data_IF_640403067133
#
_entry.id   IF_640403067133
#
_cell.length_a   1.000
_cell.length_b   1.000
_cell.length_c   1.000
_cell.angle_alpha   90.00
_cell.angle_beta   90.00
_cell.angle_gamma   90.00
#
_symmetry.space_group_name_H-M   'P 1'
#
loop_
_entity.id
_entity.type
_entity.pdbx_description
1 polymer ?
#
# COMPACT_ATOMS: atom_id res chain seq x y z
N UNK A 1 -0.49 -1.78 18.25
CA UNK A 1 0.99 -2.56 17.13
C UNK A 1 1.30 -1.46 16.00
N UNK A 2 0.42 -0.60 15.41
CA UNK A 2 0.78 0.14 14.32
C UNK A 2 1.89 1.15 14.47
N UNK A 3 1.79 2.08 15.36
CA UNK A 3 3.01 2.71 15.89
C UNK A 3 4.37 2.18 15.59
N UNK A 4 4.39 0.78 16.38
CA UNK A 4 5.52 0.45 16.34
C UNK A 4 6.43 0.13 15.16
N UNK A 5 5.23 -0.55 14.00
CA UNK A 5 5.23 -1.26 13.02
C UNK A 5 5.73 0.15 12.31
N UNK A 6 5.31 1.46 12.11
CA UNK A 6 5.73 2.31 11.85
C UNK A 6 6.89 2.77 12.09
N UNK A 7 7.57 2.87 13.60
CA UNK A 7 8.50 3.25 13.98
C UNK A 7 9.66 2.33 13.09
N UNK A 8 9.84 0.75 12.82
CA UNK A 8 10.43 -0.07 12.66
C UNK A 8 10.65 0.02 11.08
N UNK A 9 9.60 0.51 10.47
CA UNK A 9 9.84 1.09 8.94
C UNK A 9 10.94 2.11 8.85
N UNK A 10 10.38 3.19 9.33
CA UNK A 10 11.70 4.25 9.52
C UNK A 10 12.64 3.93 9.86
N UNK A 11 12.80 3.37 11.00
CA UNK A 11 14.10 2.99 11.05
C UNK A 11 14.82 2.26 10.27
N UNK A 12 14.29 1.31 9.41
CA UNK A 12 14.99 0.48 8.17
C UNK A 12 14.73 -0.89 8.66
N UNK A 13 14.48 -0.94 9.55
CA UNK A 13 13.89 -2.60 10.04
C UNK A 13 11.92 -2.80 9.67
N UNK A 14 12.13 -3.03 8.50
CA UNK A 14 10.93 -3.38 7.50
C UNK A 14 10.70 -4.93 7.87
N UNK A 15 11.63 -6.10 8.40
CA UNK A 15 11.19 -7.35 8.91
C UNK A 15 10.58 -7.25 10.02
N UNK A 16 10.88 -6.52 11.12
CA UNK A 16 10.26 -6.61 12.26
C UNK A 16 8.49 -5.87 12.12
N UNK A 17 8.92 -4.73 11.26
CA UNK A 17 7.75 -4.39 10.88
C UNK A 17 6.50 -5.18 10.69
N UNK A 18 7.33 -6.02 9.48
CA UNK A 18 6.56 -7.39 8.59
C UNK A 18 6.03 -8.03 9.78
N UNK A 19 7.08 -8.84 10.57
CA UNK A 19 6.24 -9.84 11.62
C UNK A 19 5.06 -9.19 12.37
N UNK A 20 5.34 -7.80 12.77
CA UNK A 20 4.78 -7.53 14.07
C UNK A 20 2.89 -6.88 13.06
N UNK A 21 3.40 -6.51 12.25
CA UNK A 21 1.82 -6.56 11.13
C UNK A 21 1.20 -7.76 10.73
N UNK A 22 1.75 -8.98 10.18
CA UNK A 22 1.54 -10.14 10.29
C UNK A 22 0.65 -10.85 11.45
N UNK A 23 1.52 -10.74 12.96
CA UNK A 23 1.00 -10.77 14.06
C UNK A 23 -0.41 -9.75 14.47
N UNK A 24 -0.91 -8.61 13.76
CA UNK A 24 -1.95 -8.35 13.90
C UNK A 24 -2.75 -8.81 13.59
N UNK A 25 -2.59 -8.58 11.87
CA UNK A 25 -3.65 -9.11 11.26
C UNK A 25 -4.17 -10.55 11.15
N UNK A 26 -3.38 -11.18 12.50
CA UNK A 26 -4.35 -12.27 13.11
C UNK A 26 -5.30 -12.62 14.17
N UNK A 27 -4.92 -11.23 14.63
CA UNK A 27 -5.79 -10.84 16.05
C UNK A 27 -7.11 -9.52 15.14
N UNK A 28 -6.60 -8.87 14.59
CA UNK A 28 -7.88 -8.17 14.05
C UNK A 28 -8.12 -8.66 12.11
N UNK A 29 -8.40 -9.57 11.38
CA UNK A 29 -8.47 -9.89 10.32
C UNK A 29 -9.19 -8.94 9.16
N UNK A 30 -8.86 -8.45 8.17
CA UNK A 30 -9.53 -7.89 7.14
C UNK A 30 -9.42 -6.03 7.50
N UNK A 31 -8.58 -5.83 8.25
CA UNK A 31 -8.03 -4.15 8.25
C UNK A 31 -7.64 -3.96 7.08
N UNK A 32 -8.36 -2.97 6.20
CA UNK A 32 -7.72 -2.36 4.83
C UNK A 32 -6.30 -1.70 5.17
N UNK A 33 -6.27 -0.81 6.38
CA UNK A 33 -5.03 -0.42 6.57
C UNK A 33 -4.06 -1.02 7.29
N UNK A 34 -4.60 -2.11 7.83
CA UNK A 34 -3.32 -3.28 8.33
C UNK A 34 -2.42 -4.16 7.11
N UNK A 35 -3.59 -4.29 6.18
CA UNK A 35 -2.82 -5.08 5.11
C UNK A 35 -2.16 -4.33 4.66
N UNK A 36 -2.49 -3.05 4.19
CA UNK A 36 -1.51 -1.63 3.25
C UNK A 36 -0.59 -1.96 3.79
N UNK A 37 -0.49 -1.72 4.96
CA UNK A 37 0.92 -1.88 5.81
C UNK A 37 1.64 -2.67 6.00
N UNK A 38 1.23 -3.73 6.12
CA UNK A 38 1.92 -5.22 6.03
C UNK A 38 2.21 -5.43 4.55
N UNK A 39 1.52 -5.20 3.22
CA UNK A 39 2.43 -5.31 1.77
C UNK A 39 3.67 -4.52 1.79
N UNK A 40 3.29 -3.20 2.61
CA UNK A 40 4.58 -2.02 2.31
C UNK A 40 5.84 -2.49 3.27
N UNK A 41 5.50 -2.95 4.21
CA UNK A 41 6.80 -3.66 4.90
C UNK A 41 6.96 -4.77 4.40
N UNK A 42 6.54 -5.99 3.70
CA UNK A 42 6.75 -7.05 3.07
C UNK A 42 7.51 -6.40 1.42
N UNK A 43 7.22 -5.26 0.79
CA UNK A 43 8.18 -4.72 -0.10
C UNK A 43 9.16 -4.27 -0.38
N UNK A 44 9.47 -3.68 1.37
CA UNK A 44 10.82 -3.14 2.07
C UNK A 44 11.50 -4.13 2.37
N UNK A 45 11.13 -5.39 2.75
CA UNK A 45 11.71 -6.39 3.65
C UNK A 45 12.17 -7.24 2.29
N UNK A 46 12.21 -7.04 1.02
CA UNK A 46 12.53 -7.82 -0.30
C UNK A 46 11.58 -8.48 -0.27
N UNK A 47 10.32 -9.11 -0.06
CA UNK A 47 9.38 -9.95 0.17
C UNK A 47 8.54 -9.72 -0.82
N UNK A 48 8.35 -9.41 -2.50
CA UNK A 48 7.69 -8.62 -2.85
C UNK A 48 6.20 -9.72 -3.50
N UNK A 49 6.58 -11.20 -3.56
CA UNK A 49 6.10 -11.99 -3.82
C UNK A 49 4.76 -12.31 -2.98
N UNK A 50 5.36 -11.88 -1.42
CA UNK A 50 4.13 -12.08 0.10
C UNK A 50 3.20 -10.84 0.13
N UNK A 51 3.94 -9.54 -0.62
CA UNK A 51 3.39 -8.10 -0.66
C UNK A 51 2.13 -7.91 -1.61
N UNK A 52 2.02 -9.23 -3.06
CA UNK A 52 1.36 -9.07 -3.91
C UNK A 52 0.11 -10.31 -3.26
N UNK A 53 0.14 -10.91 -2.41
CA UNK A 53 -0.76 -11.64 -2.11
C UNK A 53 -1.74 -11.24 -0.69
N UNK A 54 -0.92 -10.38 -0.03
CA UNK A 54 -1.56 -9.37 1.00
C UNK A 54 -2.29 -8.34 0.16
N UNK A 55 -1.74 -7.53 -1.13
CA UNK A 55 -2.65 -7.16 -1.79
C UNK A 55 -4.00 -7.93 -2.41
N UNK A 56 -3.98 -8.82 -2.61
CA UNK A 56 -5.34 -9.72 -3.01
C UNK A 56 -6.02 -9.47 -2.12
N UNK A 57 -5.74 -9.75 -0.91
CA UNK A 57 -7.24 -9.68 0.03
C UNK A 57 -7.54 -8.32 0.14
N UNK A 58 -6.46 -7.61 -0.05
CA UNK A 58 -7.16 -6.20 0.14
C UNK A 58 -7.82 -6.05 -1.02
N UNK A 59 -7.68 -6.08 -2.43
CA UNK A 59 -8.75 -6.37 -3.38
C UNK A 59 -9.89 -6.98 -3.25
N UNK A 60 -10.01 -8.46 -2.41
CA UNK A 60 -11.10 -8.86 -2.38
C UNK A 60 -12.01 -7.64 -1.44
N UNK A 61 -11.56 -7.25 -0.23
CA UNK A 61 -12.16 -5.88 0.30
C UNK A 61 -12.74 -4.84 -0.34
N UNK A 62 -12.71 -4.80 -2.05
CA UNK A 62 -12.79 -3.54 -2.38
C UNK A 62 -11.73 -2.37 -2.13
N UNK A 63 -10.63 -2.19 -1.44
CA UNK A 63 -9.85 -1.01 -1.26
C UNK A 63 -8.51 -1.13 -1.90
N UNK A 64 -9.11 -0.79 -3.04
CA UNK A 64 -8.26 -0.62 -4.41
C UNK A 64 -7.95 1.02 -4.39
N UNK A 65 -7.60 1.74 -3.28
CA UNK A 65 -7.11 3.20 -3.70
C UNK A 65 -5.77 3.81 -4.42
N UNK A 66 -5.56 4.63 -4.67
CA UNK A 66 -4.03 5.15 -4.59
C UNK A 66 -3.00 4.31 -4.24
N UNK A 67 -2.97 4.27 -2.74
CA UNK A 67 -2.06 3.80 -1.98
C UNK A 67 -1.95 2.38 -2.27
N UNK A 68 -2.84 1.16 -2.39
CA UNK A 68 -2.75 0.28 -2.89
C UNK A 68 -1.97 -0.07 -4.56
N UNK A 69 -2.34 0.69 -5.18
CA UNK A 69 -1.79 0.64 -6.70
C UNK A 69 -0.29 1.00 -6.67
N UNK A 70 -0.24 2.21 -6.19
CA UNK A 70 1.39 2.12 -5.84
C UNK A 70 2.01 1.36 -4.94
N UNK A 71 1.54 0.54 -4.09
CA UNK A 71 2.48 -0.40 -3.16
C UNK A 71 2.32 -1.82 -4.02
N UNK A 72 1.23 -1.65 -5.02
CA UNK A 72 1.70 -3.15 -6.40
C UNK A 72 2.30 -2.66 -7.31
N UNK A 73 2.71 -1.48 -7.81
CA UNK A 73 3.62 -1.23 -8.47
C UNK A 73 4.90 -1.25 -7.81
N UNK A 74 5.69 -1.05 -6.95
CA UNK A 74 6.64 -1.05 -6.13
C UNK A 74 6.78 -3.15 -6.16
N UNK A 75 6.28 -3.41 -5.98
CA UNK A 75 5.90 -5.23 -5.66
C UNK A 75 6.17 -5.75 -6.99
N UNK A 76 5.87 -5.48 -7.90
CA UNK A 76 5.70 -5.92 -9.58
C UNK A 76 7.39 -5.30 -9.84
N UNK A 77 7.49 -4.13 -9.76
CA UNK A 77 8.68 -3.70 -10.15
C UNK A 77 9.47 -4.38 -9.30
N UNK A 78 9.83 -4.73 -8.27
CA UNK A 78 10.67 -5.58 -7.48
C UNK A 78 11.05 -6.93 -8.11
N UNK A 79 9.82 -7.71 -8.61
CA UNK A 79 9.50 -8.90 -9.50
C UNK A 79 9.71 -8.48 -10.61
N UNK A 80 10.77 -7.43 -10.90
CA UNK A 80 10.92 -7.44 -12.39
C UNK A 80 9.47 -7.59 -14.03
N UNK A 81 8.61 -7.53 -13.61
CA UNK A 81 7.45 -7.15 -13.88
C UNK A 81 7.02 -5.89 -14.23
N UNK A 82 7.59 -4.98 -15.54
CA UNK A 82 8.24 -4.15 -15.76
C UNK A 82 6.70 -3.46 -16.30
N UNK A 83 5.98 -4.70 -16.97
CA UNK A 83 4.72 -3.82 -17.83
C UNK A 83 3.33 -3.44 -16.92
N UNK A 84 3.69 -4.76 -15.86
CA UNK A 84 2.25 -4.59 -14.71
C UNK A 84 2.63 -3.69 -13.56
N UNK A 85 4.24 -3.51 -13.42
CA UNK A 85 3.88 -2.16 -12.47
C UNK A 85 3.55 -0.98 -13.76
N UNK A 86 4.21 -0.73 -14.53
CA UNK A 86 3.62 0.66 -15.43
C UNK A 86 2.31 0.49 -15.36
N UNK A 87 1.50 -0.72 -15.56
CA UNK A 87 0.01 -0.40 -15.65
C UNK A 87 -0.38 0.06 -14.08
N UNK A 88 0.27 -0.52 -13.40
CA UNK A 88 -0.37 -0.30 -11.56
C UNK A 88 -0.14 1.51 -11.40
N UNK A 89 1.41 1.41 -11.57
CA UNK A 89 1.77 3.27 -11.72
C UNK A 89 0.57 4.35 -12.36
N UNK A 90 -0.03 3.52 -13.99
CA UNK A 90 -0.98 4.40 -14.01
C UNK A 90 -2.18 4.69 -13.49
N UNK A 91 -1.93 3.87 -13.20
CA UNK A 91 -3.88 3.63 -11.99
C UNK A 91 -3.78 4.58 -10.38
N UNK A 92 -2.45 4.50 -10.15
CA UNK A 92 -2.05 5.21 -9.11
C UNK A 92 -2.14 6.37 -9.45
N UNK A 93 -1.41 7.37 -10.54
CA UNK A 93 -1.14 8.19 -10.64
C UNK A 93 -3.03 9.31 -11.21
N UNK A 94 -3.36 8.31 -12.18
CA UNK A 94 -5.15 8.43 -12.17
C UNK A 94 -5.62 9.04 -10.93
N UNK A 95 -5.66 7.79 -10.02
CA UNK A 95 -6.53 8.28 -8.74
C UNK A 95 -6.12 9.59 -7.78
N UNK A 96 -4.77 9.89 -7.85
CA UNK A 96 -3.93 10.97 -7.23
C UNK A 96 -4.37 11.92 -7.49
N UNK A 97 -4.56 12.33 -9.14
CA UNK A 97 -5.02 13.55 -9.64
C UNK A 97 -6.67 13.26 -9.58
N UNK A 98 -7.29 12.24 -9.82
CA UNK A 98 -8.89 12.78 -8.79
C UNK A 98 -9.23 13.03 -7.59
N UNK A 99 -8.28 12.61 -6.76
CA UNK A 99 -8.16 13.29 -5.74
C UNK A 99 -7.87 14.46 -5.32
N UNK A 100 -7.40 15.49 -6.28
CA UNK A 100 -6.63 16.67 -6.05
C UNK A 100 -8.23 17.35 -6.40
N UNK A 101 -8.56 18.50 -5.45
CA UNK A 101 -9.38 19.02 -5.33
C UNK A 101 -9.05 20.45 -6.09
N UNK A 102 -9.71 20.49 -7.75
CA UNK A 102 -9.73 21.46 -8.77
C UNK A 102 -10.07 22.81 -7.88
N UNK A 103 -9.34 23.73 -8.22
CA UNK A 103 -8.95 24.92 -7.65
C UNK A 103 -10.37 25.93 -7.81
N UNK A 104 -11.13 25.45 -9.00
CA UNK A 104 -12.06 26.07 -9.60
C UNK A 104 -13.61 26.12 -8.35
N UNK A 105 -13.26 25.26 -7.49
CA UNK A 105 -14.85 24.94 -6.26
C UNK A 105 -14.36 25.59 -5.04
N UNK A 106 -13.15 26.94 -4.94
CA UNK A 106 -12.42 27.33 -3.70
C UNK A 106 -13.24 28.57 -3.86
N UNK A 107 -13.40 29.59 -5.31
CA UNK A 107 -14.10 30.53 -5.30
C UNK A 107 -15.46 31.23 -5.18
N UNK A 108 -16.25 30.25 -5.20
CA UNK A 108 -17.73 30.68 -4.92
C UNK A 108 -18.34 30.63 -3.74
N UNK A 109 -17.90 31.52 -2.92
CA UNK A 109 -18.31 31.76 -0.92
C UNK A 109 -17.53 33.00 -0.72
N UNK A 110 -18.14 33.68 -1.20
CA UNK A 110 -17.71 35.73 -0.87
C UNK A 110 -19.46 36.20 -0.99
#
# INVERSE_FOLDING_TARGET
MDLLAFVYLQNGLPDKAAVLLAARNLLAPEDPRALLSLALAQVRSAKPQRALNTLEQLALLGAMDASFHLVRAQALHALDRRDEAAAAMRAFVAQRNAAEPTPETASTGR
#
